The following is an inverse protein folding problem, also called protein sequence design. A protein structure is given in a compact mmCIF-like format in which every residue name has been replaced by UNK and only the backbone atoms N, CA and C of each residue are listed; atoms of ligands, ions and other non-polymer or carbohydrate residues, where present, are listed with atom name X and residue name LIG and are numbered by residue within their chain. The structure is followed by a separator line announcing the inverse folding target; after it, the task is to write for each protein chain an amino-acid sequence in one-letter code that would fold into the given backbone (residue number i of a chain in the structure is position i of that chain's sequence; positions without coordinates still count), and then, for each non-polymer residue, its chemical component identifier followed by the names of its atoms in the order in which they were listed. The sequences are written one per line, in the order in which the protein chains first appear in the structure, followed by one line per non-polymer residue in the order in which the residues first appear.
data_IF_327454095180
#
_entry.id   IF_327454095180
#
_cell.length_a   1.000
_cell.length_b   1.000
_cell.length_c   1.000
_cell.angle_alpha   90.00
_cell.angle_beta   90.00
_cell.angle_gamma   90.00
#
_symmetry.space_group_name_H-M   'P 1'
#
loop_
_entity.id
_entity.type
_entity.pdbx_description
1 polymer ?
#
# COMPACT_ATOMS: atom_id res chain seq x y z
N UNK A 1 -7.23 -8.09 -16.79
CA UNK A 1 -5.90 -7.16 -16.08
C UNK A 1 -6.41 -5.47 -15.84
N UNK A 2 -6.08 -4.99 -15.46
CA UNK A 2 -6.64 -3.07 -15.73
C UNK A 2 -6.60 -2.98 -16.48
N UNK A 3 -7.33 -1.34 -16.65
CA UNK A 3 -7.16 -0.93 -18.05
C UNK A 3 -5.85 0.30 -17.35
N UNK A 4 -5.82 0.76 -18.79
CA UNK A 4 -4.74 2.18 -18.69
C UNK A 4 -5.05 3.24 -18.22
N UNK A 5 -4.20 3.98 -17.28
CA UNK A 5 -4.79 4.89 -16.06
C UNK A 5 -5.45 4.49 -14.83
N UNK A 6 -5.47 3.50 -14.54
CA UNK A 6 -5.31 2.32 -13.28
C UNK A 6 -3.90 2.45 -12.61
N UNK A 7 -3.98 2.23 -11.31
CA UNK A 7 -3.51 1.74 -10.82
C UNK A 7 -4.19 1.01 -9.63
N UNK A 8 -2.96 -0.14 -9.14
CA UNK A 8 -4.03 -1.52 -8.15
C UNK A 8 -2.56 -1.45 -6.90
N UNK A 9 -3.32 -1.27 -6.11
CA UNK A 9 -1.95 -1.71 -4.90
C UNK A 9 -2.79 -2.83 -4.05
N UNK A 10 -2.48 -3.65 -3.69
CA UNK A 10 -2.42 -4.68 -2.43
C UNK A 10 -1.52 -4.41 -1.28
N UNK A 11 -2.36 -4.22 -0.30
CA UNK A 11 -1.85 -3.49 1.00
C UNK A 11 -2.39 -4.75 2.36
N UNK A 12 -1.11 -4.51 2.98
CA UNK A 12 -1.31 -5.60 3.91
C UNK A 12 -0.18 -5.17 4.98
N UNK A 13 -0.59 -5.23 6.23
CA UNK A 13 0.71 -5.30 7.63
C UNK A 13 1.48 -6.69 7.71
N UNK A 14 2.57 -6.81 7.51
CA UNK A 14 3.73 -8.16 7.60
C UNK A 14 2.99 -8.17 9.30
N UNK A 15 3.72 -9.62 9.89
CA UNK A 15 3.69 -9.85 11.10
C UNK A 15 4.86 -8.86 11.47
N UNK A 16 4.69 -8.64 12.67
CA UNK A 16 5.88 -7.79 14.00
C UNK A 16 7.14 -8.74 13.58
N UNK A 17 8.18 -7.53 13.17
CA UNK A 17 9.46 -8.02 13.03
C UNK A 17 10.10 -7.77 14.51
N UNK A 18 10.79 -8.78 15.31
CA UNK A 18 11.78 -8.53 15.95
C UNK A 18 13.06 -8.75 15.66
N UNK A 19 13.54 -7.65 15.88
CA UNK A 19 15.01 -7.17 15.53
C UNK A 19 16.02 -8.67 16.90
N UNK A 20 16.60 -9.43 15.94
CA UNK A 20 17.81 -10.13 16.94
C UNK A 20 19.28 -10.36 16.83
N UNK A 21 19.52 -9.67 18.07
CA UNK A 21 21.09 -8.93 18.05
C UNK A 21 21.64 -10.44 18.02
N UNK A 22 22.84 -11.13 17.41
CA UNK A 22 23.47 -12.30 17.46
C UNK A 22 24.25 -11.95 18.62
N UNK A 23 24.38 -11.32 19.92
CA UNK A 23 25.18 -11.81 20.81
C UNK A 23 24.56 -11.13 22.05
N UNK A 24 23.17 -10.99 22.35
CA UNK A 24 22.65 -11.13 23.49
C UNK A 24 22.67 -11.59 24.69
N UNK A 25 22.87 -10.79 25.82
CA UNK A 25 22.95 -11.46 27.21
C UNK A 25 21.21 -11.95 27.70
N UNK A 26 20.94 -13.29 27.72
CA UNK A 26 19.73 -13.75 28.28
C UNK A 26 18.63 -12.81 29.04
N UNK A 27 19.55 -11.68 29.76
CA UNK A 27 18.23 -10.92 30.16
C UNK A 27 17.54 -9.39 29.43
N UNK A 28 18.30 -9.61 28.17
CA UNK A 28 18.12 -8.29 27.07
C UNK A 28 17.11 -9.29 25.94
N UNK A 29 17.20 -10.81 25.93
CA UNK A 29 16.16 -10.98 24.85
C UNK A 29 14.63 -11.37 25.64
N UNK A 30 14.37 -10.49 26.10
CA UNK A 30 12.97 -10.45 26.50
C UNK A 30 12.57 -9.08 26.13
N UNK A 31 13.67 -8.12 25.61
CA UNK A 31 13.28 -6.70 25.56
C UNK A 31 13.36 -6.61 23.97
N UNK A 32 13.30 -7.42 23.03
CA UNK A 32 13.51 -7.19 21.47
C UNK A 32 12.41 -5.94 21.30
N UNK A 33 13.06 -4.77 20.46
CA UNK A 33 12.57 -3.90 19.83
C UNK A 33 11.75 -4.34 18.75
N UNK A 34 10.63 -4.08 18.83
CA UNK A 34 9.62 -4.51 17.56
C UNK A 34 9.17 -3.22 16.55
N UNK A 35 8.98 -4.13 15.13
CA UNK A 35 8.65 -3.24 14.42
C UNK A 35 7.55 -3.30 13.80
N UNK A 36 6.30 -2.29 13.01
CA UNK A 36 5.52 -2.59 12.40
C UNK A 36 5.99 -2.18 10.88
N UNK A 37 5.46 -3.01 10.31
CA UNK A 37 5.89 -3.05 8.67
C UNK A 37 4.87 -3.54 7.72
N UNK A 38 3.90 -2.22 7.58
CA UNK A 38 3.22 -1.68 6.41
C UNK A 38 3.73 -2.21 4.71
N UNK A 39 3.47 -3.58 4.38
CA UNK A 39 3.62 -3.74 2.73
C UNK A 39 2.28 -3.54 1.96
N UNK A 40 2.99 -2.83 0.48
CA UNK A 40 2.32 -1.84 -0.09
C UNK A 40 2.96 -2.15 -1.68
N UNK A 41 2.05 -3.38 -2.26
CA UNK A 41 2.43 -4.00 -3.48
C UNK A 41 1.40 -2.91 -4.73
N UNK A 42 2.56 -2.41 -5.75
CA UNK A 42 1.99 -1.43 -6.65
C UNK A 42 1.80 -2.47 -7.58
N UNK A 43 0.77 -2.29 -8.52
CA UNK A 43 1.00 -2.26 -9.72
C UNK A 43 0.52 -1.37 -10.86
N UNK A 44 1.53 -0.84 -11.99
CA UNK A 44 0.87 0.07 -12.48
C UNK A 44 1.28 -0.12 -14.00
N UNK A 45 0.39 0.58 -15.20
CA UNK A 45 0.99 0.57 -16.33
C UNK A 45 2.18 1.97 -16.59
N UNK A 46 3.38 0.81 -17.41
CA UNK A 46 4.87 1.39 -17.55
C UNK A 46 3.78 2.97 -18.13
N UNK A 47 4.69 4.48 -17.74
CA UNK A 47 4.43 5.45 -18.52
C UNK A 47 5.87 5.60 -19.38
N UNK A 48 5.75 5.91 -20.62
CA UNK A 48 6.93 6.95 -21.03
C UNK A 48 8.57 6.65 -20.67
N UNK A 49 8.74 6.46 -21.27
CA UNK A 49 9.92 7.61 -22.09
C UNK A 49 10.70 6.93 -23.23
N UNK A 50 10.60 5.59 -23.34
CA UNK A 50 11.30 5.23 -24.77
C UNK A 50 9.96 4.43 -26.03
N UNK A 51 10.20 4.73 -26.98
CA UNK A 51 9.39 4.42 -27.69
C UNK A 51 9.46 3.56 -27.96
N UNK A 52 8.25 2.61 -28.27
CA UNK A 52 7.66 1.45 -27.98
C UNK A 52 7.19 0.86 -26.35
N UNK A 53 7.41 1.60 -25.30
CA UNK A 53 7.45 0.79 -24.41
C UNK A 53 6.19 1.59 -23.54
N UNK A 54 5.57 2.18 -23.75
CA UNK A 54 4.23 2.83 -23.11
C UNK A 54 3.15 1.54 -23.53
N UNK A 55 2.28 1.19 -22.33
CA UNK A 55 1.29 0.79 -22.09
C UNK A 55 -0.08 0.97 -22.75
N UNK A 56 -0.42 0.11 -23.99
CA UNK A 56 -1.54 0.62 -24.76
C UNK A 56 -2.65 -0.78 -24.30
N UNK A 57 -4.00 -0.35 -24.66
CA UNK A 57 -5.12 -1.31 -24.85
C UNK A 57 -4.57 -2.62 -25.33
N UNK A 58 -3.96 -2.60 -26.67
CA UNK A 58 -3.24 -3.54 -27.24
C UNK A 58 -2.53 -4.31 -26.84
N UNK A 59 -1.59 -3.44 -26.20
CA UNK A 59 0.09 -3.76 -25.71
C UNK A 59 0.37 -3.60 -24.50
N UNK A 60 -0.27 -4.41 -23.23
CA UNK A 60 0.12 -3.75 -22.20
C UNK A 60 1.58 -4.02 -21.10
N UNK A 61 1.94 -3.34 -20.68
CA UNK A 61 3.58 -3.15 -19.67
C UNK A 61 2.49 -2.81 -18.65
N UNK A 62 2.91 -3.87 -17.51
CA UNK A 62 2.38 -3.34 -16.14
C UNK A 62 3.59 -3.60 -15.43
N UNK A 63 4.04 -2.81 -14.50
CA UNK A 63 4.97 -2.71 -13.30
C UNK A 63 4.30 -3.05 -12.13
N UNK A 64 5.23 -3.82 -11.75
CA UNK A 64 4.94 -4.10 -10.20
C UNK A 64 6.12 -3.98 -9.24
N UNK A 65 6.01 -2.87 -8.46
CA UNK A 65 6.73 -2.40 -7.30
C UNK A 65 6.42 -2.69 -6.16
N UNK A 66 6.86 -2.54 -4.93
CA UNK A 66 7.48 -2.78 -4.14
C UNK A 66 7.41 -1.76 -3.03
N UNK A 67 6.85 -1.36 -2.14
CA UNK A 67 6.62 -0.05 -1.19
C UNK A 67 6.55 -0.75 0.85
N UNK A 68 7.44 -0.31 0.95
CA UNK A 68 7.65 -1.03 2.85
C UNK A 68 7.72 0.26 3.42
N UNK A 69 6.67 0.20 3.96
CA UNK A 69 6.92 1.48 5.51
C UNK A 69 7.26 0.70 6.62
N UNK A 70 7.95 1.41 7.25
CA UNK A 70 8.54 0.69 8.88
C UNK A 70 8.92 1.48 9.54
N UNK A 71 8.03 1.56 10.67
CA UNK A 71 7.75 2.61 12.13
C UNK A 71 8.21 1.30 13.32
N UNK A 72 8.93 2.11 14.46
CA UNK A 72 8.39 2.04 15.83
C UNK A 72 7.36 1.99 16.56
N UNK A 73 6.12 2.41 15.56
CA UNK A 73 4.93 2.41 16.64
C UNK A 73 4.42 1.11 16.12
N UNK A 74 3.83 0.47 17.25
CA UNK A 74 2.97 -0.81 17.09
C UNK A 74 2.27 -0.65 16.65
N UNK A 75 1.20 0.27 16.72
CA UNK A 75 -0.52 0.74 16.05
C UNK A 75 -0.57 0.42 14.60
N UNK A 76 -1.30 -0.80 14.53
CA UNK A 76 -1.71 -1.25 13.19
C UNK A 76 -2.94 -0.45 12.89
N UNK A 77 -3.21 0.68 12.69
CA UNK A 77 -4.28 1.36 12.57
C UNK A 77 -4.50 1.96 12.05
N UNK A 78 -5.59 2.39 11.86
CA UNK A 78 -6.70 3.23 10.57
C UNK A 78 -5.62 4.28 10.00
N UNK A 79 -5.01 5.09 11.35
CA UNK A 79 -3.98 6.37 10.47
C UNK A 79 -2.68 6.48 10.20
N UNK A 80 -2.45 5.13 10.92
CA UNK A 80 -1.23 4.37 10.36
C UNK A 80 -1.49 4.39 8.45
N UNK A 81 -1.96 4.01 8.23
CA UNK A 81 -2.43 3.09 7.22
C UNK A 81 -2.83 4.59 6.31
N UNK A 82 -3.54 5.23 6.42
CA UNK A 82 -3.61 6.40 6.50
C UNK A 82 -2.46 6.95 5.82
N UNK A 83 -1.30 7.58 6.57
CA UNK A 83 -0.60 7.63 6.82
C UNK A 83 0.62 7.49 5.82
N UNK A 84 0.57 6.33 5.86
CA UNK A 84 1.26 5.38 4.34
C UNK A 84 1.00 5.64 3.04
N UNK A 85 -0.18 5.88 2.70
CA UNK A 85 -0.86 6.21 1.63
C UNK A 85 -0.59 8.10 1.62
N UNK A 86 -0.85 8.36 1.93
CA UNK A 86 -0.37 10.24 2.03
C UNK A 86 1.29 10.20 1.69
N UNK A 87 2.03 9.03 1.62
CA UNK A 87 3.53 9.02 1.55
C UNK A 87 3.83 8.44 0.09
N UNK A 88 3.07 7.66 -0.06
CA UNK A 88 3.11 6.63 -0.85
C UNK A 88 2.29 7.80 -2.50
N UNK A 89 1.08 8.67 -2.15
CA UNK A 89 0.80 9.48 -3.13
C UNK A 89 2.07 10.38 -3.60
N UNK A 90 2.07 11.52 -2.45
CA UNK A 90 3.00 12.15 -2.67
C UNK A 90 4.79 11.30 -3.57
N UNK A 91 5.15 9.97 -3.21
CA UNK A 91 6.15 9.86 -4.19
C UNK A 91 5.35 9.35 -5.71
N UNK A 92 4.10 8.69 -6.06
CA UNK A 92 3.82 9.04 -7.54
C UNK A 92 3.81 10.23 -7.96
N UNK A 93 3.25 11.44 -7.31
CA UNK A 93 3.29 12.59 -7.70
C UNK A 93 4.99 13.27 -8.22
N UNK A 94 5.73 13.10 -6.76
CA UNK A 94 7.49 12.91 -7.41
C UNK A 94 7.84 12.71 -8.57
N UNK A 95 7.39 11.10 -8.88
CA UNK A 95 7.58 10.84 -9.49
C UNK A 95 7.18 10.95 -11.42
N UNK A 96 6.16 11.88 -10.95
CA UNK A 96 5.01 12.03 -12.23
C UNK A 96 4.42 11.30 -12.94
N UNK A 97 3.78 10.05 -12.05
CA UNK A 97 2.47 9.23 -12.60
C UNK A 97 1.50 9.54 -12.52
N UNK A 98 0.89 9.64 -13.96
CA UNK A 98 -0.48 10.30 -13.97
C UNK A 98 -1.09 8.49 -13.80
N UNK A 99 -2.43 8.84 -13.74
CA UNK A 99 -3.49 8.21 -13.45
C UNK A 99 -4.99 8.60 -12.98
N UNK A 100 -6.12 7.97 -13.07
CA UNK A 100 -7.23 9.10 -12.83
C UNK A 100 -8.21 7.68 -12.07
N UNK A 101 -7.35 6.62 -12.13
CA UNK A 101 -8.41 5.53 -11.09
C UNK A 101 -7.56 4.74 -10.43
N UNK A 102 -7.79 3.94 -8.49
CA UNK A 102 -6.67 3.94 -7.88
C UNK A 102 -7.99 2.42 -7.11
N UNK A 103 -7.47 1.37 -7.37
CA UNK A 103 -8.25 -0.12 -7.46
C UNK A 103 -7.26 -0.63 -5.82
N UNK A 104 -7.57 -0.71 -4.53
CA UNK A 104 -7.12 -0.86 -3.39
C UNK A 104 -7.80 -2.12 -3.15
N UNK A 105 -7.07 -3.05 -2.50
CA UNK A 105 -7.42 -4.27 -2.22
C UNK A 105 -6.27 -4.77 -1.01
N UNK A 106 -7.19 -4.61 -0.23
CA UNK A 106 -6.80 -5.05 1.76
C UNK A 106 -7.83 -6.83 2.11
N UNK A 107 -7.10 -7.16 3.57
CA UNK A 107 -7.95 -7.89 3.54
C UNK A 107 -9.02 -7.29 4.38
N UNK A 108 -10.25 -8.04 5.12
CA UNK A 108 -11.13 -7.11 5.64
C UNK A 108 -11.26 -6.80 7.12
N UNK A 109 -9.78 -6.79 8.15
CA UNK A 109 -9.83 -6.16 9.43
C UNK A 109 -10.37 -5.03 9.60
N UNK A 110 -11.24 -4.54 10.20
CA UNK A 110 -12.10 -3.79 11.06
C UNK A 110 -11.33 -2.72 11.28
N UNK A 111 -10.09 -2.81 12.71
CA UNK A 111 -9.33 -2.29 13.29
C UNK A 111 -8.60 -1.79 11.85
N UNK A 112 -7.90 -1.83 11.00
CA UNK A 112 -7.42 -1.38 10.24
C UNK A 112 -7.72 -0.89 8.87
N UNK A 113 -8.38 -1.67 8.19
CA UNK A 113 -8.88 -1.22 7.04
C UNK A 113 -10.64 -1.02 6.97
N UNK A 114 -11.54 -1.84 7.34
CA UNK A 114 -12.67 -2.05 6.86
C UNK A 114 -13.41 -1.12 8.28
N UNK A 115 -12.90 0.12 8.14
CA UNK A 115 -13.63 1.11 9.07
C UNK A 115 -14.28 2.10 8.62
N UNK A 116 -15.44 3.09 9.00
CA UNK A 116 -16.22 4.32 8.56
C UNK A 116 -15.03 5.26 8.39
N UNK A 117 -14.37 5.27 8.88
CA UNK A 117 -13.27 6.38 9.03
C UNK A 117 -12.58 6.71 7.84
N UNK A 118 -11.75 5.02 7.13
CA UNK A 118 -11.27 4.87 6.67
C UNK A 118 -12.24 4.96 4.70
N UNK A 119 -13.28 5.13 4.86
CA UNK A 119 -14.34 5.22 3.95
C UNK A 119 -14.45 6.53 4.02
N UNK A 120 -14.59 7.52 4.77
CA UNK A 120 -14.77 8.99 4.82
C UNK A 120 -13.22 9.60 4.47
N UNK A 121 -11.83 8.94 4.86
CA UNK A 121 -10.93 9.49 4.33
C UNK A 121 -10.65 9.44 2.82
N UNK A 122 -11.52 8.27 2.30
CA UNK A 122 -11.48 7.54 1.12
C UNK A 122 -12.06 8.95 -0.26
N UNK A 123 -13.36 9.17 0.79
CA UNK A 123 -14.31 10.06 0.00
C UNK A 123 -13.41 11.58 -0.02
N UNK A 124 -12.77 11.76 0.96
CA UNK A 124 -11.54 13.28 0.82
C UNK A 124 -10.94 13.25 0.02
N UNK A 125 -9.57 11.95 -0.23
CA UNK A 125 -8.89 11.45 -1.04
C UNK A 125 -9.25 11.94 -2.67
N UNK A 126 -10.42 11.68 -2.65
CA UNK A 126 -11.46 11.38 -4.06
C UNK A 126 -11.08 12.68 -4.61
N UNK A 127 -11.93 13.29 -3.93
CA UNK A 127 -11.90 15.47 -3.76
C UNK A 127 -10.40 16.04 -4.06
N UNK A 128 -9.70 15.46 -3.24
CA UNK A 128 -8.42 16.22 -3.37
C UNK A 128 -7.79 15.57 -4.51
N UNK A 129 -8.13 14.98 -4.95
CA UNK A 129 -7.21 14.21 -6.30
C UNK A 129 -7.39 13.88 -7.39
N UNK A 130 -8.74 14.30 -7.00
CA UNK A 130 -9.60 13.96 -8.70
C UNK A 130 -9.18 12.71 -9.01
N UNK A 131 -9.12 11.82 -8.33
CA UNK A 131 -9.28 10.20 -8.99
C UNK A 131 -10.24 9.59 -8.30
N UNK A 132 -10.54 8.24 -9.16
CA UNK A 132 -11.99 7.11 -8.31
C UNK A 132 -11.36 6.52 -7.49
N UNK A 133 -11.44 5.98 -6.53
CA UNK A 133 -11.23 4.73 -5.85
C UNK A 133 -11.80 4.20 -6.00
N UNK A 134 -11.77 2.64 -5.59
CA UNK A 134 -12.39 1.50 -5.18
C UNK A 134 -11.54 0.81 -4.51
N UNK A 135 -12.07 0.54 -3.08
CA UNK A 135 -11.33 -0.34 -2.15
C UNK A 135 -12.20 -1.49 -1.83
N UNK A 136 -11.30 -2.69 -2.51
CA UNK A 136 -11.63 -4.11 -2.51
C UNK A 136 -11.31 -5.04 -1.01
N UNK A 137 -11.99 -5.74 -0.83
CA UNK A 137 -11.79 -6.74 0.46
C UNK A 137 -11.59 -7.97 0.14
N UNK A 138 -10.31 -8.47 0.22
CA UNK A 138 -10.46 -10.06 0.24
C UNK A 138 -11.28 -11.18 1.06
N UNK A 139 -11.88 -12.10 0.90
CA UNK A 139 -12.85 -12.95 1.54
C UNK A 139 -11.82 -13.63 2.62
N UNK A 140 -12.33 -13.41 4.30
CA UNK A 140 -11.73 -14.20 4.91
C UNK A 140 -10.86 -15.33 5.21
N UNK A 141 -11.09 -16.32 4.24
CA UNK A 141 -10.77 -17.64 4.11
C UNK A 141 -9.90 -17.57 3.06
N UNK A 142 -9.04 -16.64 2.59
CA UNK A 142 -8.14 -16.67 1.77
C UNK A 142 -6.46 -16.20 1.85
N UNK A 143 -6.68 -15.76 2.85
CA UNK A 143 -5.56 -15.38 3.37
C UNK A 143 -4.49 -15.98 4.05
N UNK A 144 -4.47 -16.92 4.32
CA UNK A 144 -3.84 -17.53 5.01
C UNK A 144 -3.10 -18.95 3.99
#
# INVERSE_FOLDING_TARGET
MFPPGTILSVVDFAENYTFAAQKEIQSEYYHFDQVTIFVHVLYRHAQQSLPNTESTNDNRHVIKEYHFYISDDRAHDTHYVQHCFDKFYDSLKEREIIFDRHWIWSDGCAGQFKYSRSFYWLCRLHKKLNITHCWNFFETSHGK
#
